data_IF_921742318337
#
_entry.id   IF_921742318337
#
_cell.length_a   1.000
_cell.length_b   1.000
_cell.length_c   1.000
_cell.angle_alpha   90.00
_cell.angle_beta   90.00
_cell.angle_gamma   90.00
#
_symmetry.space_group_name_H-M   'P 1'
#
loop_
_entity.id
_entity.type
_entity.pdbx_description
1 polymer ?
#
# COMPACT_ATOMS: atom_id res chain seq x y z
N UNK A 1 -1.72 30.70 -48.69
CA UNK A 1 -1.04 31.15 -47.65
C UNK A 1 -0.96 31.15 -46.10
N UNK A 2 -1.40 32.31 -45.85
CA UNK A 2 -1.64 32.70 -44.21
C UNK A 2 -2.86 32.04 -43.99
N UNK A 3 -3.74 31.70 -44.89
CA UNK A 3 -5.23 30.94 -43.87
C UNK A 3 -4.82 29.63 -44.09
N UNK A 4 -4.23 29.02 -44.61
CA UNK A 4 -4.09 27.49 -44.99
C UNK A 4 -2.52 27.18 -43.73
N UNK A 5 -2.14 28.36 -43.65
CA UNK A 5 -0.33 28.33 -42.17
C UNK A 5 -2.00 28.32 -41.31
N UNK A 6 -2.50 28.83 -41.14
CA UNK A 6 -3.76 29.52 -39.68
C UNK A 6 -4.48 27.72 -39.81
N UNK A 7 -4.85 27.38 -40.48
CA UNK A 7 -5.60 25.73 -40.56
C UNK A 7 -4.76 24.74 -39.78
N UNK A 8 -3.38 24.75 -40.66
CA UNK A 8 -2.81 23.28 -40.17
C UNK A 8 -2.41 23.83 -38.95
N UNK A 9 -1.94 25.06 -38.34
CA UNK A 9 -2.08 25.47 -36.89
C UNK A 9 -2.66 25.06 -35.41
N UNK A 10 -4.29 24.93 -36.40
CA UNK A 10 -5.50 25.47 -35.69
C UNK A 10 -5.48 23.35 -35.42
N UNK A 11 -5.72 22.54 -36.68
CA UNK A 11 -5.24 21.19 -36.70
C UNK A 11 -4.06 20.71 -35.69
N UNK A 12 -2.98 21.05 -35.50
CA UNK A 12 -2.10 20.96 -34.82
C UNK A 12 -2.66 21.22 -33.22
N UNK A 13 -3.45 22.31 -32.74
CA UNK A 13 -3.70 22.77 -31.80
C UNK A 13 -5.12 22.15 -31.06
N UNK A 14 -5.47 20.61 -31.98
CA UNK A 14 -6.89 20.26 -31.55
C UNK A 14 -6.04 18.93 -31.80
N UNK A 15 -4.99 18.41 -32.67
CA UNK A 15 -4.71 17.24 -32.00
C UNK A 15 -3.72 17.29 -30.90
N UNK A 16 -3.28 18.36 -30.03
CA UNK A 16 -2.13 18.53 -28.90
C UNK A 16 -3.53 18.50 -27.63
N UNK A 17 -4.66 19.00 -27.77
CA UNK A 17 -5.75 19.50 -26.67
C UNK A 17 -6.24 18.02 -26.59
N UNK A 18 -6.74 17.00 -27.80
CA UNK A 18 -6.75 15.68 -27.48
C UNK A 18 -6.18 14.51 -27.33
N UNK A 19 -5.03 14.58 -27.19
CA UNK A 19 -3.59 13.52 -27.33
C UNK A 19 -2.96 14.02 -25.83
N UNK A 20 -2.61 15.47 -25.60
CA UNK A 20 -1.98 15.51 -24.22
C UNK A 20 -3.19 16.21 -23.17
N UNK A 21 -3.94 17.49 -23.30
CA UNK A 21 -4.61 17.86 -22.49
C UNK A 21 -5.05 19.23 -22.73
N UNK A 22 -5.80 19.97 -22.22
CA UNK A 22 -6.15 21.86 -22.84
C UNK A 22 -5.18 22.62 -21.67
N UNK A 23 -4.91 21.87 -20.37
CA UNK A 23 -3.64 22.53 -19.57
C UNK A 23 -2.45 21.67 -19.15
N UNK A 24 -1.39 22.06 -19.96
CA UNK A 24 0.35 21.59 -19.74
C UNK A 24 0.60 21.75 -18.44
N UNK A 25 0.10 22.92 -17.56
CA UNK A 25 0.99 23.23 -16.16
C UNK A 25 -0.09 22.40 -15.34
N UNK A 26 -1.05 22.45 -15.85
CA UNK A 26 -1.98 21.07 -14.34
C UNK A 26 -1.46 20.02 -14.55
N UNK A 27 -1.06 19.16 -15.79
CA UNK A 27 -0.26 18.14 -15.85
C UNK A 27 0.88 17.94 -15.26
N UNK A 28 1.70 18.65 -15.96
CA UNK A 28 3.11 19.16 -14.75
C UNK A 28 3.41 19.52 -13.38
N UNK A 29 2.01 20.17 -12.75
CA UNK A 29 1.71 20.07 -11.29
C UNK A 29 1.18 19.06 -10.96
N UNK A 30 0.48 18.09 -11.51
CA UNK A 30 0.39 16.47 -10.73
C UNK A 30 1.41 15.93 -10.75
N UNK A 31 2.49 16.05 -12.03
CA UNK A 31 3.41 15.00 -11.97
C UNK A 31 4.16 15.40 -11.00
N UNK A 32 4.66 16.81 -11.01
CA UNK A 32 5.86 16.84 -10.03
C UNK A 32 5.19 16.68 -8.03
N UNK A 33 3.76 16.63 -7.74
CA UNK A 33 3.27 15.93 -6.76
C UNK A 33 3.46 14.60 -6.39
N UNK A 34 3.44 13.80 -7.52
CA UNK A 34 3.58 12.30 -8.04
C UNK A 34 4.95 11.65 -7.65
N UNK A 35 5.71 12.55 -8.36
CA UNK A 35 7.64 12.20 -8.29
C UNK A 35 7.98 12.35 -6.48
N UNK A 36 7.34 13.34 -5.80
CA UNK A 36 6.93 13.73 -4.82
C UNK A 36 6.33 12.47 -3.66
N UNK A 37 5.70 10.93 -4.17
CA UNK A 37 4.99 10.15 -3.54
C UNK A 37 3.51 10.63 -3.04
N UNK A 38 2.95 11.59 -3.55
CA UNK A 38 1.85 12.55 -3.62
C UNK A 38 0.83 12.24 -4.28
N UNK A 39 0.39 11.07 -4.46
CA UNK A 39 -1.20 10.67 -4.89
C UNK A 39 -2.35 11.37 -4.84
N UNK A 40 -2.07 12.53 -3.96
CA UNK A 40 -3.67 12.99 -3.33
C UNK A 40 -3.59 13.63 -4.58
N UNK A 41 -3.35 14.29 -5.16
CA UNK A 41 -3.82 15.66 -6.42
C UNK A 41 -4.24 14.41 -7.54
N UNK A 42 -5.02 15.20 -8.91
CA UNK A 42 -5.26 14.52 -10.18
C UNK A 42 -5.43 15.95 -10.85
N UNK A 43 -5.26 15.84 -12.07
CA UNK A 43 -5.82 16.60 -13.09
C UNK A 43 -7.22 16.56 -13.15
N UNK A 44 -7.86 17.91 -13.05
CA UNK A 44 -9.20 18.04 -13.32
C UNK A 44 -10.12 17.94 -14.57
N UNK A 45 -11.04 17.71 -14.71
CA UNK A 45 -11.43 17.57 -15.86
C UNK A 45 -10.81 17.02 -17.14
N UNK A 46 -10.28 16.14 -16.92
CA UNK A 46 -9.63 15.44 -17.69
C UNK A 46 -9.90 14.82 -18.84
N UNK A 47 -9.47 15.21 -20.17
CA UNK A 47 -10.22 15.47 -21.48
C UNK A 47 -9.08 14.59 -22.64
N UNK A 48 -7.78 14.96 -22.55
CA UNK A 48 -6.52 14.99 -23.17
C UNK A 48 -6.39 13.18 -22.75
N UNK A 49 -5.99 12.69 -23.77
CA UNK A 49 -5.41 10.99 -23.77
C UNK A 49 -4.11 11.17 -22.13
N UNK A 50 -3.46 11.76 -21.86
CA UNK A 50 -2.49 12.27 -21.38
C UNK A 50 -2.70 12.74 -19.74
N UNK A 51 -3.86 13.57 -19.63
CA UNK A 51 -4.72 13.92 -18.73
C UNK A 51 -5.35 12.61 -17.71
N UNK A 52 -5.88 11.87 -18.80
CA UNK A 52 -7.03 10.68 -18.15
C UNK A 52 -6.18 9.55 -17.97
N UNK A 53 -4.99 9.11 -18.42
CA UNK A 53 -3.97 8.32 -17.72
C UNK A 53 -3.08 8.72 -16.85
N UNK A 54 -2.93 10.01 -16.78
CA UNK A 54 -2.45 10.79 -15.23
C UNK A 54 -2.93 10.27 -14.15
N UNK A 55 -3.96 10.57 -14.39
CA UNK A 55 -5.15 10.15 -13.12
C UNK A 55 -5.28 8.93 -12.53
N UNK A 56 -5.14 8.06 -14.10
CA UNK A 56 -5.88 6.64 -14.21
C UNK A 56 -4.73 5.82 -13.22
N UNK A 57 -3.37 6.41 -14.12
CA UNK A 57 -1.95 5.81 -12.70
C UNK A 57 -2.03 5.98 -11.37
N UNK A 58 -2.61 7.33 -10.70
CA UNK A 58 -2.65 7.46 -9.57
C UNK A 58 -3.67 7.09 -9.05
N UNK A 59 -4.95 6.78 -9.33
CA UNK A 59 -5.63 5.77 -8.70
C UNK A 59 -5.17 4.26 -8.82
N UNK A 60 -4.80 3.58 -9.34
CA UNK A 60 -3.77 2.00 -9.16
C UNK A 60 -2.14 2.57 -8.64
N UNK A 61 -1.89 3.68 -8.29
CA UNK A 61 -0.67 3.54 -7.24
C UNK A 61 -1.19 3.87 -6.01
N UNK A 62 -2.36 4.74 -5.93
CA UNK A 62 -3.25 4.82 -4.56
C UNK A 62 -3.91 3.47 -3.96
N UNK A 63 -4.33 2.83 -4.98
CA UNK A 63 -5.30 0.82 -4.89
C UNK A 63 -3.89 -0.10 -3.98
N UNK A 64 -2.62 0.23 -4.75
CA UNK A 64 -1.41 -0.64 -4.69
C UNK A 64 -0.73 -0.43 -2.92
N UNK A 65 -0.76 1.24 -2.81
CA UNK A 65 -0.34 1.65 -1.08
C UNK A 65 -1.33 1.38 -0.57
N UNK A 66 -2.59 1.49 -0.67
CA UNK A 66 -4.23 0.62 0.47
C UNK A 66 -3.78 -0.92 0.21
N UNK A 67 -3.57 -1.57 -0.73
CA UNK A 67 -3.19 -2.63 -0.53
C UNK A 67 -2.16 -3.18 0.19
N UNK A 68 -0.98 -2.76 0.04
CA UNK A 68 0.50 -2.17 0.84
C UNK A 68 0.31 -2.84 2.32
N UNK A 69 -0.68 -1.31 2.48
CA UNK A 69 -0.69 -1.14 3.75
C UNK A 69 -1.69 -2.12 4.46
N UNK A 70 -2.75 -2.83 3.64
CA UNK A 70 -3.43 -3.48 4.06
C UNK A 70 -2.66 -4.47 4.50
N UNK A 71 -1.89 -5.45 3.89
CA UNK A 71 -1.11 -6.91 4.40
C UNK A 71 0.33 -6.41 4.95
N UNK A 72 -0.24 -5.03 5.77
CA UNK A 72 1.44 -4.63 6.75
C UNK A 72 0.39 -4.40 7.93
N UNK A 73 -0.71 -3.88 7.93
CA UNK A 73 -1.48 -4.96 9.13
C UNK A 73 -1.85 -6.26 9.45
N UNK A 74 -2.44 -6.71 8.49
CA UNK A 74 -2.54 -8.28 8.56
C UNK A 74 -1.57 -9.14 8.72
N UNK A 75 -0.42 -9.06 8.53
CA UNK A 75 1.10 -9.46 9.20
C UNK A 75 1.24 -9.05 10.30
N UNK A 76 1.09 -7.54 10.84
CA UNK A 76 1.32 -7.14 12.50
C UNK A 76 -0.17 -8.15 13.21
N UNK A 77 -1.29 -8.21 12.80
CA UNK A 77 -2.14 -8.86 13.78
C UNK A 77 -1.50 -10.74 13.84
N UNK A 78 -1.31 -11.15 12.73
CA UNK A 78 -0.77 -12.51 13.07
C UNK A 78 0.58 -12.77 14.09
N UNK A 79 1.07 -11.63 13.47
CA UNK A 79 2.63 -11.49 14.37
C UNK A 79 2.47 -11.76 15.62
N UNK A 80 1.14 -10.82 16.28
CA UNK A 80 0.97 -10.74 17.61
C UNK A 80 0.32 -11.80 17.94
N UNK A 81 -0.71 -12.32 17.01
CA UNK A 81 -1.62 -13.87 17.30
C UNK A 81 -0.21 -14.79 18.02
N UNK A 82 0.79 -15.18 16.81
CA UNK A 82 1.68 -15.74 16.74
C UNK A 82 2.56 -15.68 18.56
N UNK A 83 2.70 -14.52 18.11
CA UNK A 83 3.55 -14.10 19.82
C UNK A 83 2.86 -14.81 21.43
N UNK A 84 1.05 -14.46 21.39
CA UNK A 84 -0.10 -15.18 22.09
C UNK A 84 0.43 -16.33 22.40
N UNK A 85 0.23 -16.93 21.36
CA UNK A 85 0.47 -18.23 21.40
C UNK A 85 1.45 -18.73 21.38
N UNK A 86 2.77 -18.69 21.60
CA UNK A 86 4.38 -18.61 21.93
C UNK A 86 4.19 -18.58 23.20
N UNK A 87 3.75 -17.20 23.71
CA UNK A 87 3.72 -17.60 25.42
C UNK A 87 2.97 -18.42 26.17
N UNK A 88 1.40 -18.34 26.10
CA UNK A 88 0.78 -19.45 26.71
C UNK A 88 1.45 -20.90 26.45
N UNK A 89 2.32 -21.17 25.10
CA UNK A 89 2.72 -22.50 25.09
C UNK A 89 4.00 -22.63 26.04
N UNK A 90 5.13 -21.68 26.22
CA UNK A 90 5.58 -21.34 27.57
C UNK A 90 5.48 -21.20 28.74
N UNK A 91 4.51 -20.61 29.15
CA UNK A 91 3.42 -20.69 30.16
C UNK A 91 3.56 -22.34 30.37
N UNK A 92 2.78 -22.61 29.72
CA UNK A 92 2.00 -24.38 29.98
C UNK A 92 3.63 -25.05 30.00
N UNK A 93 4.40 -25.11 29.10
CA UNK A 93 5.73 -26.02 29.52
C UNK A 93 6.22 -26.01 30.74
N UNK A 94 6.72 -24.23 31.27
CA UNK A 94 7.16 -24.51 32.57
C UNK A 94 6.13 -24.64 33.71
N UNK A 95 4.46 -24.66 33.54
CA UNK A 95 3.59 -25.44 34.33
C UNK A 95 3.78 -26.49 34.38
N UNK A 96 4.14 -27.73 33.50
CA UNK A 96 4.26 -29.14 33.22
C UNK A 96 5.61 -29.44 33.47
N UNK A 97 6.79 -28.66 33.93
CA UNK A 97 7.90 -29.26 34.13
C UNK A 97 8.05 -28.55 35.76
N UNK A 98 7.08 -28.19 36.38
CA UNK A 98 7.10 -28.06 37.17
C UNK A 98 5.98 -28.80 38.33
N UNK A 99 5.11 -29.72 37.73
CA UNK A 99 4.03 -30.36 37.97
C UNK A 99 4.98 -31.70 37.85
N UNK A 100 6.03 -32.07 37.04
CA UNK A 100 7.05 -33.48 36.84
C UNK A 100 7.87 -33.42 37.86
N UNK A 101 8.33 -32.21 38.67
CA UNK A 101 9.35 -31.80 39.74
C UNK A 101 8.62 -32.71 40.95
N UNK A 102 7.03 -31.56 40.85
CA UNK A 102 6.67 -32.00 42.74
C UNK A 102 6.03 -33.93 42.33
N UNK A 103 6.08 -33.77 41.25
CA UNK A 103 5.27 -35.12 41.03
C UNK A 103 6.74 -36.53 41.53
N UNK A 104 7.82 -35.80 40.86
CA UNK A 104 9.55 -36.73 41.20
C UNK A 104 9.09 -36.55 42.66
N UNK A 105 9.62 -35.75 43.32
CA UNK A 105 9.34 -34.96 44.44
C UNK A 105 8.91 -36.11 46.04
N UNK A 106 7.57 -36.23 45.29
CA UNK A 106 5.97 -37.03 45.92
C UNK A 106 6.76 -38.70 45.87
N UNK A 107 7.40 -39.21 44.56
CA UNK A 107 8.06 -40.35 44.35
C UNK A 107 9.05 -40.67 45.86
N UNK A 108 10.15 -39.37 45.40
CA UNK A 108 10.78 -39.95 46.41
C UNK A 108 11.04 -40.12 48.05
N UNK A 109 9.34 -39.35 48.43
CA UNK A 109 9.60 -39.13 49.86
C UNK A 109 8.48 -40.58 50.01
N UNK A 110 8.11 -41.03 49.11
CA UNK A 110 6.96 -42.04 49.24
C UNK A 110 8.15 -43.52 49.21
N UNK A 111 9.22 -43.14 47.73
CA UNK A 111 10.61 -44.48 48.13
C UNK A 111 11.31 -44.61 49.71
N UNK A 112 11.55 -43.57 49.85
CA UNK A 112 11.95 -43.00 51.39
C UNK A 112 11.35 -43.18 52.71
N UNK A 113 9.94 -43.61 52.82
CA UNK A 113 9.28 -44.24 53.73
C UNK A 113 9.19 -45.74 54.14
#
# INVERSE_FOLDING_TARGET
QLVELKNVLNTMLDVLEHKIGGDTNEIARVFDSYTKLDFTTEVKDAKGIVEVVTNTLGEEIKKMLRASSNFAKDLSSQSNELKSSMQRLTDGSQAQASSLEQSAAAVEEISSS
#
